data_IF_944571744962
#
_entry.id   IF_944571744962
#
_cell.length_a   1.000
_cell.length_b   1.000
_cell.length_c   1.000
_cell.angle_alpha   90.00
_cell.angle_beta   90.00
_cell.angle_gamma   90.00
#
_symmetry.space_group_name_H-M   'P 1'
#
loop_
_entity.id
_entity.type
_entity.pdbx_description
1 polymer ?
#
# COMPACT_ATOMS: atom_id res chain seq x y z
N UNK A 1 12.67 -15.12 -31.76
CA UNK A 1 11.23 -15.48 -32.16
C UNK A 1 10.10 -14.37 -31.40
N UNK A 2 9.58 -13.89 -32.38
CA UNK A 2 8.89 -12.63 -32.54
C UNK A 2 8.02 -12.93 -30.92
N UNK A 3 7.36 -14.04 -30.76
CA UNK A 3 6.39 -14.08 -29.54
C UNK A 3 6.88 -14.06 -28.31
N UNK A 4 8.02 -14.65 -27.64
CA UNK A 4 8.89 -14.48 -26.34
C UNK A 4 8.90 -12.75 -26.00
N UNK A 5 9.47 -12.13 -27.12
CA UNK A 5 9.53 -10.36 -26.89
C UNK A 5 8.37 -9.59 -26.93
N UNK A 6 7.23 -10.33 -27.75
CA UNK A 6 5.84 -9.91 -27.18
C UNK A 6 5.29 -10.81 -25.70
N UNK A 7 5.61 -11.35 -25.17
CA UNK A 7 5.11 -11.94 -23.54
C UNK A 7 5.78 -11.23 -22.40
N UNK A 8 7.19 -10.43 -23.19
CA UNK A 8 8.06 -9.66 -22.20
C UNK A 8 7.33 -8.42 -22.04
N UNK A 9 7.30 -8.05 -23.26
CA UNK A 9 6.64 -6.61 -23.27
C UNK A 9 5.29 -6.59 -22.23
N UNK A 10 4.51 -7.63 -22.75
CA UNK A 10 3.42 -7.91 -21.90
C UNK A 10 3.50 -7.69 -20.23
N UNK A 11 4.36 -8.80 -19.97
CA UNK A 11 4.72 -8.59 -18.74
C UNK A 11 5.42 -7.02 -18.19
N UNK A 12 6.25 -6.83 -18.73
CA UNK A 12 6.89 -5.34 -18.32
C UNK A 12 5.97 -3.86 -18.21
N UNK A 13 4.56 -4.49 -19.13
CA UNK A 13 3.65 -3.44 -18.74
C UNK A 13 2.89 -3.50 -17.62
N UNK A 14 2.78 -5.10 -17.05
CA UNK A 14 1.93 -5.31 -15.99
C UNK A 14 2.64 -5.10 -15.12
N UNK A 15 3.91 -5.25 -14.68
CA UNK A 15 4.61 -5.03 -13.35
C UNK A 15 4.83 -3.44 -13.39
N UNK A 16 5.12 -2.57 -14.77
CA UNK A 16 4.86 -0.86 -14.77
C UNK A 16 3.81 -0.39 -13.67
N UNK A 17 2.39 -1.09 -14.36
CA UNK A 17 0.59 -0.94 -13.77
C UNK A 17 1.14 -0.87 -12.48
N UNK A 18 1.48 -2.25 -11.94
CA UNK A 18 0.87 -2.80 -10.58
C UNK A 18 2.30 -1.74 -9.87
N UNK A 19 3.59 -1.57 -9.79
CA UNK A 19 4.73 -1.19 -9.20
C UNK A 19 4.23 0.52 -9.16
N UNK A 20 4.11 0.94 -10.82
CA UNK A 20 3.93 2.11 -10.40
C UNK A 20 2.29 2.63 -9.90
N UNK A 21 1.31 2.39 -9.72
CA UNK A 21 0.14 2.46 -8.88
C UNK A 21 0.98 2.41 -7.60
N UNK A 22 1.35 0.80 -6.93
CA UNK A 22 1.73 1.05 -5.90
C UNK A 22 2.76 2.25 -5.09
N UNK A 23 3.76 2.77 -6.01
CA UNK A 23 4.12 3.47 -5.74
C UNK A 23 3.85 5.15 -5.73
N UNK A 24 2.94 4.91 -6.58
CA UNK A 24 2.25 6.49 -6.45
C UNK A 24 0.83 6.52 -4.94
N UNK A 25 0.58 5.48 -4.68
CA UNK A 25 -0.20 5.46 -3.58
C UNK A 25 0.41 5.63 -2.27
N UNK A 26 1.46 4.91 -2.46
CA UNK A 26 2.70 5.40 -1.02
C UNK A 26 3.19 6.63 -1.32
N UNK A 27 3.37 7.24 -2.25
CA UNK A 27 4.21 8.81 -1.94
C UNK A 27 3.17 9.54 -1.76
N UNK A 28 1.87 9.88 -2.86
CA UNK A 28 0.77 10.64 -3.27
C UNK A 28 -0.30 10.88 -2.23
N UNK A 29 -0.01 9.57 -1.33
CA UNK A 29 -1.40 9.83 -0.66
C UNK A 29 -0.90 9.89 1.12
N UNK A 30 -1.80 10.79 1.77
CA UNK A 30 -1.02 10.88 3.13
C UNK A 30 -1.68 10.23 4.07
N UNK A 31 -1.46 8.78 5.04
CA UNK A 31 -2.26 8.16 5.89
C UNK A 31 -3.03 9.25 6.53
N UNK A 32 -4.68 9.14 6.88
CA UNK A 32 -4.92 9.48 8.01
C UNK A 32 -4.85 8.92 9.36
N UNK A 33 -4.43 9.51 10.05
CA UNK A 33 -3.29 9.06 11.56
C UNK A 33 -4.93 9.65 11.99
N UNK A 34 -6.04 8.30 12.54
CA UNK A 34 -7.06 8.42 13.02
C UNK A 34 -6.93 7.74 14.79
N UNK A 35 -6.60 9.02 15.27
CA UNK A 35 -6.19 9.27 16.77
C UNK A 35 -7.61 7.99 17.57
N UNK A 36 -6.78 7.32 17.89
CA UNK A 36 -8.05 6.27 18.56
C UNK A 36 -7.72 6.35 19.89
N UNK A 37 -8.62 7.34 20.77
CA UNK A 37 -9.30 7.69 21.52
C UNK A 37 -9.65 6.34 22.34
N UNK A 38 -8.55 5.60 23.32
CA UNK A 38 -8.99 4.59 24.04
C UNK A 38 -9.46 5.41 25.23
N UNK A 39 -11.04 5.33 25.47
CA UNK A 39 -11.18 5.05 27.53
C UNK A 39 -10.37 4.22 27.90
N UNK A 40 -9.71 4.69 28.97
CA UNK A 40 -9.01 3.84 29.57
C UNK A 40 -9.33 4.26 31.06
N UNK A 41 -10.06 3.02 31.11
CA UNK A 41 -10.90 2.84 32.52
C UNK A 41 -9.90 2.86 33.85
N UNK A 42 -10.41 3.95 34.67
CA UNK A 42 -9.69 4.50 35.63
C UNK A 42 -8.90 3.10 36.61
N UNK A 43 -10.17 2.09 36.97
CA UNK A 43 -10.00 0.69 37.53
C UNK A 43 -9.20 -0.17 37.50
N UNK A 44 -8.73 0.43 36.76
CA UNK A 44 -7.24 -0.61 36.22
C UNK A 44 -5.98 -0.56 36.92
N UNK A 45 -5.92 1.13 37.85
CA UNK A 45 -4.70 1.72 37.91
C UNK A 45 -4.95 1.57 39.65
N UNK A 46 -6.14 0.97 40.43
CA UNK A 46 -6.53 1.06 41.86
C UNK A 46 -6.28 -0.47 42.21
N UNK A 47 -4.70 -0.89 42.36
CA UNK A 47 -4.24 -1.42 44.07
C UNK A 47 -2.70 -1.91 43.68
#
# INVERSE_FOLDING_TARGET
MPSLIRLLAAIAVLVALVYGGAYWLATKVEPVTRDVTITVPNDRFQK
#
